data_IF_340272507478
#
_entry.id   IF_340272507478
#
_cell.length_a   1.000
_cell.length_b   1.000
_cell.length_c   1.000
_cell.angle_alpha   90.00
_cell.angle_beta   90.00
_cell.angle_gamma   90.00
#
_symmetry.space_group_name_H-M   'P 1'
#
loop_
_entity.id
_entity.type
_entity.pdbx_description
1 polymer ?
#
# COMPACT_ATOMS: atom_id res chain seq x y z
N UNK A 1 -5.72 -20.69 10.82
CA UNK A 1 -5.00 -21.95 9.99
C UNK A 1 -5.01 -21.96 8.26
N UNK A 2 -3.74 -22.07 8.12
CA UNK A 2 -3.92 -21.47 6.69
C UNK A 2 -4.06 -23.17 6.29
N UNK A 3 -5.10 -22.84 4.96
CA UNK A 3 -5.33 -24.94 4.06
C UNK A 3 -3.97 -24.56 3.49
N UNK A 4 -3.75 -25.98 3.64
CA UNK A 4 -2.34 -26.35 1.99
C UNK A 4 -3.21 -27.11 1.06
N UNK A 5 -3.03 -26.05 0.65
CA UNK A 5 -3.78 -26.80 -1.08
C UNK A 5 -2.76 -27.78 -1.53
N UNK A 6 -3.13 -28.87 -1.50
CA UNK A 6 -2.88 -30.37 -2.07
C UNK A 6 -2.79 -30.42 -3.77
N UNK A 7 -1.36 -29.79 -3.89
CA UNK A 7 -1.20 -30.40 -5.43
C UNK A 7 -0.50 -31.26 -5.62
N UNK A 8 -1.09 -31.98 -6.05
CA UNK A 8 -0.98 -33.23 -6.74
C UNK A 8 -0.96 -33.32 -7.81
N UNK A 9 0.76 -33.11 -8.37
CA UNK A 9 1.53 -33.28 -9.43
C UNK A 9 2.54 -34.62 -8.95
N UNK A 10 2.46 -35.02 -9.90
CA UNK A 10 4.02 -36.19 -10.32
C UNK A 10 5.39 -35.14 -10.57
N UNK A 11 6.12 -34.59 -9.73
CA UNK A 11 6.99 -33.50 -10.15
C UNK A 11 8.39 -34.65 -9.97
N UNK A 12 9.11 -34.66 -10.34
CA UNK A 12 10.77 -35.52 -10.44
C UNK A 12 11.50 -34.91 -9.20
N UNK A 13 11.81 -36.22 -9.05
CA UNK A 13 12.83 -35.60 -7.77
C UNK A 13 13.77 -34.75 -6.89
N UNK A 14 14.11 -33.63 -8.52
CA UNK A 14 15.08 -32.96 -8.45
C UNK A 14 14.10 -31.46 -8.26
N UNK A 15 13.24 -31.42 -8.56
CA UNK A 15 12.12 -30.40 -8.02
C UNK A 15 11.21 -30.03 -6.91
N UNK A 16 11.16 -31.32 -6.11
CA UNK A 16 10.86 -31.31 -4.77
C UNK A 16 12.15 -30.84 -3.81
N UNK A 17 13.25 -30.20 -4.12
CA UNK A 17 14.44 -29.84 -3.05
C UNK A 17 14.37 -28.30 -4.05
N UNK A 18 14.07 -28.38 -5.00
CA UNK A 18 13.75 -26.72 -5.35
C UNK A 18 12.70 -26.02 -4.66
N UNK A 19 11.08 -26.49 -4.43
CA UNK A 19 10.13 -26.47 -3.93
C UNK A 19 9.97 -26.45 -2.31
N UNK A 20 10.76 -27.19 -1.48
CA UNK A 20 11.18 -27.49 -0.83
C UNK A 20 11.87 -26.26 0.04
N UNK A 21 12.87 -25.38 -1.22
CA UNK A 21 13.95 -24.63 -0.50
C UNK A 21 13.01 -23.34 -0.66
N UNK A 22 11.81 -23.51 -1.45
CA UNK A 22 11.34 -22.27 -2.12
C UNK A 22 10.05 -21.94 -0.62
N UNK A 23 9.66 -22.84 -0.11
CA UNK A 23 8.64 -23.22 0.93
C UNK A 23 9.18 -22.82 1.91
N UNK A 24 10.40 -23.50 2.59
CA UNK A 24 11.23 -22.60 3.55
C UNK A 24 11.73 -21.12 3.68
N UNK A 25 11.63 -20.80 2.50
CA UNK A 25 12.38 -19.23 2.53
C UNK A 25 10.83 -18.15 2.71
N UNK A 26 9.56 -19.27 1.86
CA UNK A 26 8.32 -18.19 2.53
C UNK A 26 8.40 -17.93 3.57
N UNK A 27 8.68 -18.85 4.20
CA UNK A 27 8.00 -18.50 5.56
C UNK A 27 9.14 -17.78 6.85
N UNK A 28 10.08 -17.22 5.78
CA UNK A 28 10.53 -16.13 6.57
C UNK A 28 10.76 -14.89 6.01
N UNK A 29 9.55 -14.68 5.33
CA UNK A 29 8.95 -13.19 5.06
C UNK A 29 7.19 -13.34 5.67
N UNK A 30 7.45 -12.06 6.69
CA UNK A 30 5.50 -12.00 6.86
C UNK A 30 5.12 -11.21 6.83
N UNK A 31 4.39 -11.33 5.71
CA UNK A 31 3.90 -9.88 5.28
C UNK A 31 2.65 -9.43 6.13
N UNK A 32 3.03 -8.59 6.33
CA UNK A 32 1.81 -7.74 6.97
C UNK A 32 0.54 -7.35 6.46
N UNK A 33 -0.48 -7.70 7.41
CA UNK A 33 -2.05 -7.39 7.49
C UNK A 33 -2.13 -5.89 7.01
N UNK A 34 -3.10 -5.03 6.48
CA UNK A 34 -3.18 -3.85 6.60
C UNK A 34 -3.31 -3.35 7.90
N UNK A 35 -3.86 -3.83 8.73
CA UNK A 35 -3.92 -3.12 9.98
C UNK A 35 -2.25 -2.78 10.72
N UNK A 36 -1.67 -4.18 10.42
CA UNK A 36 -0.23 -4.32 10.96
C UNK A 36 0.76 -3.41 10.31
N UNK A 37 0.75 -3.44 8.80
CA UNK A 37 0.93 -2.31 7.96
C UNK A 37 0.67 -0.81 8.08
N UNK A 38 -0.55 -0.55 8.18
CA UNK A 38 -0.89 0.93 8.69
C UNK A 38 -0.29 1.72 10.25
N UNK A 39 0.19 0.38 10.99
CA UNK A 39 0.07 1.08 12.21
C UNK A 39 2.06 1.31 12.60
N UNK A 40 2.82 0.64 11.84
CA UNK A 40 4.17 0.37 10.99
C UNK A 40 4.19 1.63 10.23
N UNK A 41 3.37 1.97 9.30
CA UNK A 41 3.17 2.74 8.87
C UNK A 41 2.99 4.97 9.49
N UNK A 42 2.01 4.43 10.60
CA UNK A 42 2.14 5.53 11.86
C UNK A 42 3.66 5.84 12.50
N UNK A 43 4.17 4.59 12.27
CA UNK A 43 5.23 4.55 14.27
C UNK A 43 6.67 5.25 12.80
N UNK A 44 6.48 4.76 12.10
CA UNK A 44 7.60 5.27 11.19
C UNK A 44 7.51 7.22 10.44
N UNK A 45 6.20 6.81 9.95
CA UNK A 45 6.10 8.45 9.63
C UNK A 45 5.94 9.39 10.59
N UNK A 46 5.14 9.42 12.01
CA UNK A 46 5.72 10.29 12.96
C UNK A 46 7.22 10.50 13.57
N UNK A 47 7.92 9.46 13.01
CA UNK A 47 9.34 10.17 13.29
C UNK A 47 10.05 10.51 11.65
N UNK A 48 9.57 10.92 11.08
CA UNK A 48 10.17 11.26 9.66
C UNK A 48 10.02 12.31 9.92
N UNK A 49 11.33 13.23 8.78
CA UNK A 49 11.51 14.62 8.70
C UNK A 49 10.70 14.79 7.52
N UNK A 50 9.47 15.67 7.74
CA UNK A 50 7.97 16.23 7.27
C UNK A 50 8.81 17.37 6.56
N UNK A 51 8.67 17.86 5.29
CA UNK A 51 8.35 18.40 3.99
C UNK A 51 8.24 19.72 5.08
N UNK A 52 9.05 20.84 4.64
CA UNK A 52 8.67 22.60 5.16
C UNK A 52 6.77 23.07 4.32
N UNK A 53 6.72 22.53 3.42
CA UNK A 53 5.68 23.12 2.39
C UNK A 53 4.47 22.21 2.66
N UNK A 54 3.26 21.97 2.88
CA UNK A 54 2.12 21.04 2.60
C UNK A 54 2.02 21.17 0.92
N UNK A 55 1.95 22.03 0.70
CA UNK A 55 1.89 22.61 -0.88
C UNK A 55 2.67 22.22 -2.36
N UNK A 56 3.85 21.24 -1.47
CA UNK A 56 4.49 21.13 -2.51
C UNK A 56 4.48 19.77 -2.82
N UNK A 57 4.23 18.80 -3.66
CA UNK A 57 3.89 17.60 -3.75
C UNK A 57 5.08 16.53 -3.63
N UNK A 58 6.01 17.00 -4.38
CA UNK A 58 7.32 16.12 -4.75
C UNK A 58 7.76 15.91 -3.60
N UNK A 59 8.13 16.51 -2.73
CA UNK A 59 8.98 16.94 -1.44
C UNK A 59 7.96 15.42 -0.32
N UNK A 60 6.88 15.23 -0.62
CA UNK A 60 5.70 14.71 0.52
C UNK A 60 5.87 12.95 0.05
N UNK A 61 5.88 13.06 -1.46
CA UNK A 61 5.84 11.77 -2.41
C UNK A 61 7.03 10.85 -2.00
N UNK A 62 8.00 11.97 -1.87
CA UNK A 62 9.36 11.47 -1.38
C UNK A 62 9.84 11.05 -0.21
N UNK A 63 9.01 12.06 0.95
CA UNK A 63 8.70 11.16 2.45
C UNK A 63 8.35 9.89 2.65
N UNK A 64 6.80 9.75 1.41
CA UNK A 64 6.03 8.50 1.70
C UNK A 64 6.90 7.52 1.05
N UNK A 65 7.29 7.33 0.52
CA UNK A 65 8.15 6.56 -0.50
C UNK A 65 9.60 6.29 0.39
N UNK A 66 10.03 6.95 1.01
CA UNK A 66 11.01 6.72 2.44
C UNK A 66 10.68 5.90 3.43
N UNK A 67 9.27 6.55 3.92
CA UNK A 67 8.79 5.89 5.16
C UNK A 67 8.41 4.18 4.66
N UNK A 68 7.87 4.17 3.78
CA UNK A 68 7.55 2.67 2.58
C UNK A 68 8.78 1.80 2.90
N UNK A 69 9.76 2.43 2.42
CA UNK A 69 11.24 2.21 1.87
C UNK A 69 11.69 1.32 3.38
N UNK A 70 11.89 2.34 4.27
CA UNK A 70 12.19 1.74 5.74
C UNK A 70 11.78 0.55 5.91
N UNK A 71 10.04 0.64 6.08
CA UNK A 71 9.48 -0.27 6.38
C UNK A 71 9.81 -1.77 5.66
N UNK A 72 9.40 -1.52 4.70
CA UNK A 72 10.17 -2.96 3.67
C UNK A 72 11.50 -3.79 3.71
N UNK A 73 12.47 -2.69 4.24
CA UNK A 73 13.75 -3.06 4.41
C UNK A 73 13.78 -3.69 5.58
N UNK A 74 13.20 -2.77 6.58
CA UNK A 74 12.84 -3.67 7.87
C UNK A 74 12.05 -5.21 8.26
N UNK A 75 11.06 -4.92 7.21
CA UNK A 75 10.21 -6.81 7.27
C UNK A 75 11.39 -7.35 6.33
N UNK A 76 12.42 -7.16 5.70
CA UNK A 76 13.07 -8.13 4.79
C UNK A 76 13.18 -8.10 3.22
N UNK A 77 12.38 -7.40 2.47
CA UNK A 77 11.65 -7.04 1.23
C UNK A 77 12.86 -6.09 1.21
N UNK A 78 13.31 -6.02 -0.51
CA UNK A 78 13.92 -5.24 -1.37
C UNK A 78 12.96 -4.16 -1.64
N UNK A 79 12.89 -3.05 -1.46
CA UNK A 79 12.08 -1.44 -2.17
C UNK A 79 12.65 -1.19 -3.11
N UNK A 80 11.53 -1.14 -3.45
CA UNK A 80 12.30 -0.76 -5.44
C UNK A 80 11.53 0.55 -6.07
N UNK A 81 12.03 2.01 -6.41
CA UNK A 81 10.70 2.74 -6.42
C UNK A 81 10.84 2.74 -8.39
N UNK A 82 9.95 3.49 -8.77
CA UNK A 82 9.64 3.74 -10.24
C UNK A 82 9.67 2.27 -11.08
N UNK A 83 8.82 1.38 -10.27
CA UNK A 83 9.12 -0.19 -10.47
C UNK A 83 7.56 -0.68 -11.87
N UNK A 84 7.48 -0.86 -13.09
CA UNK A 84 6.40 -1.32 -13.33
C UNK A 84 5.56 -0.33 -13.67
N UNK A 85 5.93 1.03 -13.77
CA UNK A 85 5.16 2.03 -13.66
C UNK A 85 4.23 2.69 -12.36
N UNK A 86 4.67 1.90 -11.35
CA UNK A 86 4.48 1.40 -9.56
C UNK A 86 5.60 2.75 -9.33
N UNK A 87 4.96 4.20 -8.56
CA UNK A 87 6.08 4.63 -7.33
C UNK A 87 6.86 3.91 -6.23
N UNK A 88 6.02 2.52 -6.28
CA UNK A 88 7.30 1.78 -5.08
C UNK A 88 6.94 0.21 -5.39
N UNK A 89 7.90 -0.42 -5.04
CA UNK A 89 7.68 -1.89 -4.91
C UNK A 89 8.00 -2.94 -3.87
N UNK A 90 7.65 -3.67 -3.22
CA UNK A 90 8.68 -4.49 -2.17
C UNK A 90 8.49 -5.92 -3.08
N UNK A 91 9.91 -6.02 -3.01
CA UNK A 91 10.33 -7.87 -3.63
C UNK A 91 10.89 -8.28 -2.91
N UNK A 92 10.38 -9.79 -3.12
CA UNK A 92 11.21 -11.11 -2.26
C UNK A 92 12.27 -11.23 -3.63
N UNK A 93 13.50 -11.18 -3.31
CA UNK A 93 14.13 -11.90 -4.67
C UNK A 93 14.65 -13.02 -4.32
N UNK A 94 14.42 -14.29 -5.52
CA UNK A 94 15.77 -14.74 -5.86
C UNK A 94 16.62 -14.97 -7.05
N UNK A 95 17.47 -15.73 -7.27
CA UNK A 95 18.27 -15.74 -8.50
C UNK A 95 16.86 -15.90 -9.53
N UNK A 96 16.17 -16.36 -9.63
CA UNK A 96 15.26 -17.38 -10.95
C UNK A 96 14.29 -15.94 -10.80
N UNK A 97 13.46 -15.97 -9.87
CA UNK A 97 12.58 -15.35 -9.44
C UNK A 97 12.21 -13.66 -8.56
N UNK A 98 11.70 -13.00 -9.04
CA UNK A 98 11.31 -11.89 -8.62
C UNK A 98 9.44 -12.42 -8.47
N UNK A 99 8.71 -11.56 -6.95
CA UNK A 99 7.85 -11.92 -6.57
C UNK A 99 7.22 -10.39 -6.32
N UNK A 100 6.76 -9.59 -6.01
CA UNK A 100 5.99 -8.68 -5.60
C UNK A 100 5.26 -9.04 -5.02
N UNK A 101 5.91 -8.35 -3.21
CA UNK A 101 4.43 -8.50 -2.64
C UNK A 101 3.70 -7.16 -1.78
N UNK A 102 4.23 -6.00 -2.07
CA UNK A 102 3.54 -5.14 -2.42
C UNK A 102 3.65 -3.60 -3.46
N UNK A 103 2.44 -3.57 -4.14
CA UNK A 103 2.36 -2.23 -5.16
C UNK A 103 2.17 -1.08 -4.04
N UNK A 104 2.63 -0.18 -4.24
CA UNK A 104 2.19 1.96 -4.06
C UNK A 104 2.35 2.22 -4.98
N UNK A 105 1.24 3.07 -4.76
CA UNK A 105 1.06 4.53 -5.87
C UNK A 105 0.38 5.70 -4.89
N UNK A 106 1.18 6.93 -4.65
CA UNK A 106 0.90 8.26 -3.92
C UNK A 106 1.15 8.78 -4.99
N UNK A 107 -0.16 9.57 -4.74
CA UNK A 107 -0.63 10.92 -5.71
C UNK A 107 -0.89 12.04 -5.17
N UNK A 108 -0.61 13.04 -5.41
CA UNK A 108 -1.28 14.17 -5.01
C UNK A 108 -1.99 15.30 -5.74
N UNK A 109 -3.25 14.70 -6.12
CA UNK A 109 -4.86 15.12 -6.50
C UNK A 109 -5.81 15.16 -6.10
N UNK A 110 -6.67 16.50 -6.00
CA UNK A 110 -7.75 16.02 -5.52
C UNK A 110 -8.99 15.84 -6.45
N UNK A 111 -8.77 15.06 -7.61
CA UNK A 111 -9.40 14.53 -8.81
C UNK A 111 -9.41 13.39 -8.64
N UNK A 112 -10.74 13.01 -8.00
CA UNK A 112 -11.07 11.45 -7.83
C UNK A 112 -10.87 10.34 -8.68
N UNK A 113 -11.38 11.08 -10.24
CA UNK A 113 -11.12 10.18 -11.67
C UNK A 113 -9.95 10.00 -11.84
N UNK A 114 -9.13 10.78 -11.37
CA UNK A 114 -7.43 10.24 -12.20
C UNK A 114 -7.08 9.08 -11.00
N UNK A 115 -7.64 9.33 -9.56
CA UNK A 115 -7.32 8.86 -8.63
C UNK A 115 -7.50 6.67 -9.14
N UNK A 116 -9.07 7.23 -9.34
CA UNK A 116 -9.39 5.87 -9.91
C UNK A 116 -9.04 5.21 -10.96
N UNK A 117 -9.08 6.25 -12.14
CA UNK A 117 -8.96 5.30 -13.57
C UNK A 117 -7.36 5.68 -13.78
N UNK A 118 -6.26 5.81 -13.16
CA UNK A 118 -5.19 6.19 -13.57
C UNK A 118 -4.17 5.09 -12.05
N UNK A 119 -4.56 5.82 -11.43
CA UNK A 119 -3.15 5.36 -10.04
C UNK A 119 -4.03 3.94 -9.47
N UNK A 120 -5.50 3.31 -8.88
CA UNK A 120 -5.87 2.71 -8.54
C UNK A 120 -5.53 1.44 -9.86
N UNK A 121 -6.68 1.91 -11.01
CA UNK A 121 -6.04 0.68 -12.25
C UNK A 121 -4.62 0.45 -12.50
N UNK A 122 -3.89 1.35 -12.18
CA UNK A 122 -2.00 0.81 -12.05
C UNK A 122 -1.72 -0.62 -11.05
N UNK A 123 -2.87 -0.31 -9.57
CA UNK A 123 -2.59 -1.12 -8.63
C UNK A 123 -3.47 -2.34 -9.13
N UNK A 124 -4.24 -2.59 -10.21
CA UNK A 124 -5.30 -3.26 -10.42
C UNK A 124 -4.74 -4.39 -11.15
N UNK A 125 -4.03 -3.62 -12.33
CA UNK A 125 -3.39 -4.82 -13.39
C UNK A 125 -2.08 -4.93 -12.50
N UNK A 126 -1.66 -5.31 -11.65
CA UNK A 126 -0.39 -5.41 -11.01
C UNK A 126 -0.64 -6.75 -9.77
N UNK A 127 -0.47 -7.97 -9.81
CA UNK A 127 -0.05 -9.27 -8.91
C UNK A 127 0.81 -8.56 -7.90
N UNK A 128 0.43 -8.42 -6.75
CA UNK A 128 0.82 -8.11 -5.35
C UNK A 128 -0.19 -8.70 -4.64
N UNK A 129 0.30 -9.31 -3.33
CA UNK A 129 -0.67 -9.65 -2.17
C UNK A 129 -0.89 -8.56 -1.46
N UNK A 130 -0.45 -7.23 -1.35
CA UNK A 130 -0.89 -6.05 -0.45
C UNK A 130 -0.67 -4.93 -1.35
N UNK A 131 -1.84 -4.24 -1.44
CA UNK A 131 -1.69 -2.68 -2.68
C UNK A 131 -2.00 -1.59 -2.13
N UNK A 132 -1.21 -0.89 -1.85
CA UNK A 132 -1.27 0.40 -1.17
C UNK A 132 -1.39 1.98 -1.98
N UNK A 133 -2.53 2.37 -1.87
CA UNK A 133 -3.11 3.40 -2.56
C UNK A 133 -2.61 5.12 -1.67
N UNK A 134 -1.77 5.94 -1.46
CA UNK A 134 -1.79 7.01 -1.08
C UNK A 134 -2.26 8.36 -1.59
N UNK A 135 -3.06 8.84 -1.07
CA UNK A 135 -3.79 10.05 -2.19
C UNK A 135 -3.77 11.38 -1.24
N UNK A 136 -3.18 12.94 -1.31
CA UNK A 136 -3.18 13.59 -0.20
C UNK A 136 -3.67 14.91 -1.30
N UNK A 137 -4.83 15.53 -1.25
CA UNK A 137 -5.64 16.70 -1.74
C UNK A 137 -4.34 17.63 -1.16
N UNK A 138 -4.36 18.71 -2.27
CA UNK A 138 -3.72 19.54 -2.02
C UNK A 138 -4.95 21.15 -1.17
N UNK A 139 -5.76 21.16 -1.31
CA UNK A 139 -7.07 21.49 -1.00
C UNK A 139 -7.58 20.70 0.16
N UNK A 140 -7.82 21.50 1.37
CA UNK A 140 -8.78 20.31 1.90
C UNK A 140 -9.82 20.31 1.87
N UNK A 141 -10.16 19.03 0.93
CA UNK A 141 -11.47 17.92 0.52
C UNK A 141 -12.13 18.36 2.01
N UNK A 142 -13.89 19.11 1.93
CA UNK A 142 -14.45 18.71 3.53
C UNK A 142 -14.22 17.19 3.64
N UNK A 143 -14.57 17.20 4.96
CA UNK A 143 -14.12 15.34 5.25
C UNK A 143 -15.32 14.30 4.88
N UNK A 144 -16.66 15.38 4.00
CA UNK A 144 -17.42 14.44 3.52
C UNK A 144 -16.74 14.06 2.16
N UNK A 145 -16.27 14.54 1.32
CA UNK A 145 -16.03 14.12 0.36
C UNK A 145 -14.69 12.93 0.46
N UNK A 146 -13.96 12.73 1.16
CA UNK A 146 -12.90 11.55 1.57
C UNK A 146 -14.07 10.44 1.92
N UNK A 147 -14.93 10.64 2.51
CA UNK A 147 -16.54 9.16 3.16
C UNK A 147 -16.76 9.45 1.53
N UNK A 148 -17.01 10.19 0.63
CA UNK A 148 -17.56 9.79 -0.40
C UNK A 148 -16.73 9.03 -1.56
N UNK A 149 -15.31 9.33 -1.34
CA UNK A 149 -14.70 8.59 -2.20
C UNK A 149 -14.24 6.95 -2.05
N UNK A 150 -14.31 6.07 -0.74
CA UNK A 150 -14.11 4.96 -0.73
C UNK A 150 -15.08 4.12 -1.12
N UNK A 151 -16.76 4.43 -1.34
CA UNK A 151 -17.60 3.64 -1.93
C UNK A 151 -17.50 3.64 -3.68
N UNK A 152 -16.55 4.50 -4.28
CA UNK A 152 -16.32 4.83 -5.12
C UNK A 152 -15.22 3.33 -5.39
N UNK A 153 -14.51 4.01 -4.57
CA UNK A 153 -12.74 3.05 -4.99
C UNK A 153 -13.18 1.55 -4.14
N UNK A 154 -14.15 0.99 -3.43
CA UNK A 154 -14.70 -0.12 -3.27
C UNK A 154 -15.19 -0.92 -4.18
N UNK A 155 -15.92 -0.20 -5.08
CA UNK A 155 -16.69 -0.48 -6.36
C UNK A 155 -15.54 -0.47 -7.71
N UNK A 156 -14.90 -0.09 -7.45
CA UNK A 156 -14.00 -0.36 -8.88
C UNK A 156 -12.99 -1.34 -8.40
N UNK A 157 -12.77 -1.94 -7.19
CA UNK A 157 -11.93 -3.14 -6.39
C UNK A 157 -12.54 -4.59 -7.23
N UNK A 158 -13.79 -4.17 -6.72
CA UNK A 158 -14.64 -5.13 -7.06
C UNK A 158 -15.14 -5.52 -8.35
N UNK A 159 -15.31 -4.26 -9.16
CA UNK A 159 -15.98 -4.56 -10.26
C UNK A 159 -14.67 -5.29 -11.24
N UNK A 160 -12.99 -5.12 -10.81
CA UNK A 160 -12.15 -5.63 -10.94
C UNK A 160 -11.73 -7.08 -10.73
N UNK A 161 -11.83 -7.60 -9.88
CA UNK A 161 -11.47 -8.76 -9.30
C UNK A 161 -12.84 -9.52 -9.43
N UNK A 162 -12.59 -10.35 -10.97
CA UNK A 162 -13.35 -11.24 -11.51
C UNK A 162 -13.51 -13.06 -10.74
N UNK A 163 -12.11 -13.07 -10.14
CA UNK A 163 -11.64 -13.91 -9.53
C UNK A 163 -11.76 -13.76 -8.52
N UNK A 164 -11.68 -14.45 -7.32
CA UNK A 164 -11.49 -14.39 -5.71
C UNK A 164 -9.69 -14.30 -5.49
N UNK A 165 -9.35 -13.44 -5.02
CA UNK A 165 -7.73 -13.13 -4.84
C UNK A 165 -7.56 -13.13 -3.05
N UNK A 166 -6.44 -13.30 -2.80
CA UNK A 166 -6.00 -13.30 -1.10
C UNK A 166 -5.19 -11.60 -1.27
N UNK A 167 -5.66 -11.21 -2.45
CA UNK A 167 -5.06 -9.55 -2.98
C UNK A 167 -5.27 -8.58 -1.45
N UNK A 168 -4.86 -7.91 -1.05
CA UNK A 168 -5.52 -7.07 0.05
C UNK A 168 -5.33 -5.31 -0.45
N UNK A 169 -6.03 -4.55 -0.32
CA UNK A 169 -5.89 -2.87 -0.37
C UNK A 169 -5.81 -2.35 0.73
N UNK A 170 -4.96 -0.84 0.75
CA UNK A 170 -5.37 0.19 1.63
C UNK A 170 -4.91 1.14 1.21
N UNK A 171 -6.17 1.80 1.41
CA UNK A 171 -5.92 3.31 1.25
C UNK A 171 -5.57 4.51 2.07
N UNK A 172 -4.95 5.12 2.12
CA UNK A 172 -4.74 6.11 3.39
C UNK A 172 -4.40 7.78 2.41
N UNK A 173 -5.01 8.27 3.26
CA UNK A 173 -5.66 9.64 3.21
C UNK A 173 -5.01 10.65 4.29
N UNK A 174 -3.88 11.31 4.17
CA UNK A 174 -3.25 12.37 4.93
C UNK A 174 -3.86 13.83 4.74
N UNK A 175 -4.58 14.06 5.46
CA UNK A 175 -5.16 15.99 5.60
C UNK A 175 -4.48 16.43 6.68
N UNK A 176 -3.96 17.74 6.07
CA UNK A 176 -3.22 18.89 6.62
C UNK A 176 -4.58 19.48 7.06
N UNK A 177 -4.64 19.59 9.08
CA UNK A 177 -5.94 20.93 9.23
C UNK A 177 -5.09 22.27 9.96
N UNK A 178 -4.99 23.02 9.25
CA UNK A 178 -3.92 24.04 9.30
C UNK A 178 -4.41 24.99 10.28
N UNK A 179 -5.95 25.03 11.12
CA UNK A 179 -5.83 25.64 12.35
C UNK A 179 -5.42 24.65 13.26
N UNK A 180 -4.94 23.78 13.20
CA UNK A 180 -4.58 22.77 14.57
C UNK A 180 -3.28 22.34 14.38
N UNK A 181 -2.62 22.67 13.32
CA UNK A 181 -1.03 22.39 13.12
C UNK A 181 -0.99 21.12 13.07
N UNK A 182 -1.61 20.51 12.36
CA UNK A 182 -1.61 18.79 12.27
C UNK A 182 -1.48 18.20 10.63
N UNK A 183 -1.13 16.78 10.62
CA UNK A 183 -1.64 16.33 9.45
C UNK A 183 -2.34 14.95 10.35
N UNK A 184 -4.12 14.71 9.81
CA UNK A 184 -4.28 13.74 10.29
C UNK A 184 -4.28 12.55 9.47
N UNK A 185 -4.48 11.58 9.70
CA UNK A 185 -3.97 10.14 8.67
C UNK A 185 -5.02 9.29 8.82
N UNK A 186 -6.26 9.29 8.11
CA UNK A 186 -7.06 8.35 7.66
C UNK A 186 -6.89 7.09 6.72
N UNK A 187 -7.32 5.88 7.20
CA UNK A 187 -6.86 4.59 6.02
C UNK A 187 -8.49 3.83 6.53
N UNK A 188 -8.63 3.15 4.93
CA UNK A 188 -9.26 1.87 5.16
C UNK A 188 -8.75 0.95 4.16
N UNK A 189 -9.02 -0.52 4.70
CA UNK A 189 -8.54 -1.80 3.88
C UNK A 189 -9.86 -1.82 3.28
N UNK A 190 -9.32 -2.94 2.14
CA UNK A 190 -10.22 -3.68 1.24
C UNK A 190 -9.81 -4.93 0.84
N UNK A 191 -10.57 -5.87 1.01
CA UNK A 191 -10.31 -7.50 0.77
C UNK A 191 -10.45 -6.94 -1.16
N UNK A 192 -10.56 -8.45 -2.05
CA UNK A 192 -10.27 -8.41 -3.25
C UNK A 192 -11.69 -8.79 -3.49
N UNK A 193 -13.12 -8.69 -2.53
CA UNK A 193 -14.38 -8.53 -3.05
C UNK A 193 -14.81 -7.15 -2.83
N UNK A 194 -13.92 -6.36 -2.41
CA UNK A 194 -14.27 -4.74 -2.00
C UNK A 194 -14.80 -4.52 -0.79
N UNK A 195 -14.73 -5.87 0.35
CA UNK A 195 -15.22 -5.23 1.14
C UNK A 195 -14.34 -4.39 2.12
N UNK A 196 -14.82 -2.91 2.65
CA UNK A 196 -14.05 -2.37 3.17
C UNK A 196 -13.83 -2.29 5.06
N UNK A 197 -13.08 -2.09 5.42
CA UNK A 197 -12.90 -1.35 6.96
C UNK A 197 -12.07 -0.12 7.25
N UNK A 198 -12.61 0.33 7.86
CA UNK A 198 -11.82 1.43 8.77
C UNK A 198 -10.71 1.22 9.24
N UNK A 199 -9.59 1.85 9.45
CA UNK A 199 -8.63 1.85 10.17
C UNK A 199 -8.28 2.92 11.31
N UNK A 200 -8.12 2.45 12.30
CA UNK A 200 -7.85 3.61 13.23
C UNK A 200 -6.96 4.84 13.36
N UNK A 201 -7.47 6.33 12.64
CA UNK A 201 -6.63 7.19 12.78
C UNK A 201 -5.73 8.10 13.43
N UNK A 202 -4.90 8.45 13.17
CA UNK A 202 -3.82 9.14 14.01
C UNK A 202 -3.14 10.53 13.45
N UNK A 203 -2.70 11.43 14.32
CA UNK A 203 -2.25 12.61 14.37
C UNK A 203 -0.62 12.93 14.43
N UNK A 204 0.09 14.27 13.89
CA UNK A 204 1.47 13.81 13.47
C UNK A 204 0.84 15.55 13.69
N UNK A 205 2.00 16.44 14.89
CA UNK A 205 2.55 17.67 14.31
C UNK A 205 2.87 17.95 13.51
N UNK A 206 2.42 19.05 12.79
CA UNK A 206 3.17 19.57 11.54
C UNK A 206 2.58 21.41 11.54
N UNK A 207 3.40 22.08 11.10
CA UNK A 207 3.54 23.71 11.07
C UNK A 207 4.24 23.93 9.34
N UNK A 208 3.55 24.03 8.85
CA UNK A 208 3.45 24.57 7.06
C UNK A 208 4.70 25.95 7.52
N UNK A 209 5.51 25.53 6.91
CA UNK A 209 6.30 27.17 6.48
C UNK A 209 5.42 28.21 5.43
N UNK A 210 3.99 27.90 5.13
CA UNK A 210 3.43 28.00 3.89
C UNK A 210 2.62 29.45 4.67
#
# INVERSE_FOLDING_TARGET
MVKIISLNAKIKKGEFELVGKVIERAYKYTIPTPLELFKLFQETFSKATLPDSWQVSEPWTSTVLGVFSQIGSNLGYTPRKEYLRLDQTWEIRHPDISTIVLALECENTDRLEEILDDELQKLLDIKALLKVLIFYPVVPILMAEEEASYPQIQEKIRSANIESSDEKYIVITPVYIKPQSIIEVSACSFDSEGKGEELESFQVKYTSKD
#
